data_IF_781732647754
#
_entry.id   IF_781732647754
#
_cell.length_a   1.000
_cell.length_b   1.000
_cell.length_c   1.000
_cell.angle_alpha   90.00
_cell.angle_beta   90.00
_cell.angle_gamma   90.00
#
_symmetry.space_group_name_H-M   'P 1'
#
loop_
_entity.id
_entity.type
_entity.pdbx_description
1 polymer ?
#
# COMPACT_ATOMS: atom_id res chain seq x y z
N UNK A 1 67.46 19.55 62.57
CA UNK A 1 66.02 20.75 63.00
C UNK A 1 65.06 20.56 63.24
N UNK A 2 64.62 20.60 64.62
CA UNK A 2 63.53 20.15 65.05
C UNK A 2 62.83 19.02 65.03
N UNK A 3 62.57 18.54 65.85
CA UNK A 3 61.99 18.41 66.71
C UNK A 3 60.19 17.84 66.90
N UNK A 4 59.67 16.63 66.83
CA UNK A 4 58.92 15.92 68.52
C UNK A 4 57.53 16.16 68.14
N UNK A 5 57.13 15.47 68.58
CA UNK A 5 57.28 14.42 69.99
C UNK A 5 56.11 13.14 69.59
N UNK A 6 56.68 11.98 70.89
CA UNK A 6 55.94 10.85 71.31
C UNK A 6 54.53 10.98 71.65
N UNK A 7 53.99 9.66 70.76
CA UNK A 7 53.50 9.13 72.28
C UNK A 7 52.99 7.42 72.07
N UNK A 8 53.88 6.56 72.46
CA UNK A 8 53.37 4.88 72.63
C UNK A 8 51.98 4.67 73.61
N UNK A 9 51.59 4.17 74.09
CA UNK A 9 51.73 2.35 74.61
C UNK A 9 51.64 1.36 74.00
N UNK A 10 52.29 0.45 73.80
CA UNK A 10 51.39 -1.35 73.61
C UNK A 10 50.97 -1.26 74.85
N UNK A 11 49.87 -2.65 75.52
CA UNK A 11 50.39 -4.04 75.37
C UNK A 11 49.30 -4.92 75.03
N UNK A 12 49.57 -6.13 74.87
CA UNK A 12 49.35 -7.92 75.77
C UNK A 12 47.73 -8.31 74.88
N UNK A 13 48.15 -9.23 74.39
CA UNK A 13 47.07 -10.04 74.19
C UNK A 13 45.96 -10.29 74.70
N UNK A 14 44.54 -10.68 74.55
CA UNK A 14 44.05 -11.97 75.23
C UNK A 14 42.88 -12.29 74.16
N UNK A 15 42.22 -13.62 74.20
CA UNK A 15 41.21 -14.65 73.89
C UNK A 15 40.19 -14.50 72.71
N UNK A 16 39.58 -15.33 71.91
CA UNK A 16 39.23 -15.31 71.21
C UNK A 16 37.55 -15.23 71.88
N UNK A 17 36.54 -14.33 71.56
CA UNK A 17 35.44 -14.10 71.59
C UNK A 17 34.28 -14.82 71.20
N UNK A 18 33.58 -15.59 71.83
CA UNK A 18 32.84 -16.80 71.72
C UNK A 18 31.51 -16.14 71.82
N UNK A 19 31.00 -15.01 70.56
CA UNK A 19 29.73 -14.60 70.51
C UNK A 19 28.95 -15.29 69.69
N UNK A 20 27.89 -14.98 69.77
CA UNK A 20 26.77 -15.96 68.83
C UNK A 20 26.77 -14.15 67.49
N UNK A 21 26.79 -15.32 66.41
CA UNK A 21 26.69 -14.23 65.28
C UNK A 21 25.36 -13.34 64.81
N UNK A 22 26.10 -11.73 64.89
CA UNK A 22 24.64 -11.39 64.69
C UNK A 22 23.57 -11.50 63.26
N UNK A 23 22.60 -12.15 62.98
CA UNK A 23 21.95 -12.24 62.17
C UNK A 23 21.60 -11.09 61.63
N UNK A 24 22.03 -10.65 60.34
CA UNK A 24 22.06 -9.66 59.33
C UNK A 24 20.96 -9.54 59.19
N UNK A 25 19.75 -8.52 59.42
CA UNK A 25 18.58 -8.38 58.90
C UNK A 25 18.68 -8.02 57.49
N UNK A 26 17.88 -8.73 56.41
CA UNK A 26 17.56 -8.58 55.45
C UNK A 26 18.14 -7.10 54.59
N UNK A 27 18.96 -6.78 54.09
CA UNK A 27 19.15 -5.00 53.42
C UNK A 27 18.22 -5.53 52.54
N UNK A 28 16.88 -4.66 52.70
CA UNK A 28 15.90 -4.16 51.90
C UNK A 28 16.49 -4.03 50.39
N UNK A 29 16.44 -5.03 49.44
CA UNK A 29 16.92 -4.51 48.03
C UNK A 29 15.45 -3.63 47.81
N UNK A 30 15.67 -2.34 47.94
CA UNK A 30 14.78 -1.49 46.72
C UNK A 30 14.89 -2.19 45.67
N UNK A 31 13.23 -2.75 45.78
CA UNK A 31 13.36 -3.20 44.08
C UNK A 31 13.09 -2.37 42.94
N UNK A 32 13.81 -2.93 41.72
CA UNK A 32 14.17 -1.74 41.04
C UNK A 32 12.55 -1.05 40.53
N UNK A 33 12.73 -0.21 40.87
CA UNK A 33 11.80 1.45 40.57
C UNK A 33 11.43 0.84 38.91
N UNK A 34 10.23 0.39 38.67
CA UNK A 34 9.91 -0.02 37.11
C UNK A 34 9.68 1.55 36.58
N UNK A 35 10.91 1.36 35.54
CA UNK A 35 10.49 2.99 34.96
C UNK A 35 8.94 3.24 34.91
N UNK A 36 8.76 4.20 35.52
CA UNK A 36 7.52 4.75 35.21
C UNK A 36 7.22 5.23 33.67
N UNK A 37 6.30 4.21 33.44
CA UNK A 37 5.43 4.29 31.51
C UNK A 37 5.26 5.54 31.69
N UNK A 38 5.89 6.25 30.23
CA UNK A 38 5.75 7.36 30.42
C UNK A 38 4.53 7.13 29.07
N UNK A 39 3.25 8.13 29.92
CA UNK A 39 2.28 8.17 29.13
C UNK A 39 1.88 8.15 27.57
N UNK A 40 3.02 9.07 27.32
CA UNK A 40 3.08 9.21 26.17
C UNK A 40 3.90 8.43 24.84
N UNK A 41 4.60 7.20 25.27
CA UNK A 41 5.26 6.35 24.66
C UNK A 41 4.44 5.43 24.51
N UNK A 42 3.75 5.73 22.53
CA UNK A 42 3.19 5.31 21.71
C UNK A 42 4.15 4.09 21.60
N UNK A 43 3.91 2.90 21.36
CA UNK A 43 4.14 1.76 20.73
C UNK A 43 4.20 1.70 19.01
N UNK A 44 5.22 1.04 18.87
CA UNK A 44 5.83 0.96 17.65
C UNK A 44 4.75 0.18 16.60
N UNK A 45 4.53 0.80 15.91
CA UNK A 45 3.48 0.14 14.39
C UNK A 45 3.67 0.03 13.04
N UNK A 46 3.59 -1.17 12.69
CA UNK A 46 4.21 -1.40 11.11
C UNK A 46 2.55 -1.36 10.60
N UNK A 47 2.41 -1.24 9.57
CA UNK A 47 1.60 -1.01 8.22
C UNK A 47 2.26 -1.61 7.08
N UNK A 48 1.84 -2.52 6.34
CA UNK A 48 2.68 -3.32 5.01
C UNK A 48 1.80 -4.79 4.67
N UNK A 49 1.85 -4.82 3.53
CA UNK A 49 0.66 -6.04 2.99
C UNK A 49 1.57 -7.19 3.18
N UNK A 50 0.44 -8.03 3.85
CA UNK A 50 0.75 -9.69 4.61
C UNK A 50 1.98 -10.13 3.61
N UNK A 51 2.61 -11.19 4.36
CA UNK A 51 3.47 -12.17 3.49
C UNK A 51 2.43 -13.25 2.85
N UNK A 52 1.55 -13.39 2.57
CA UNK A 52 0.11 -14.40 2.40
C UNK A 52 -0.45 -13.61 0.68
N UNK A 53 -0.53 -11.97 1.06
CA UNK A 53 -1.02 -11.17 -0.18
C UNK A 53 0.07 -11.01 -1.19
N UNK A 54 0.94 -10.44 -0.39
CA UNK A 54 2.66 -10.72 -1.70
C UNK A 54 2.84 -12.01 -2.60
N UNK A 55 2.73 -12.89 -1.79
CA UNK A 55 3.01 -14.37 -2.03
C UNK A 55 1.88 -14.47 -3.01
N UNK A 56 0.72 -14.38 -3.04
CA UNK A 56 -0.80 -14.70 -3.73
C UNK A 56 -0.21 -13.88 -5.45
N UNK A 57 0.41 -12.91 -5.01
CA UNK A 57 0.41 -11.83 -6.43
C UNK A 57 1.30 -12.03 -6.96
N UNK A 58 2.49 -12.40 -6.33
CA UNK A 58 3.84 -13.22 -6.85
C UNK A 58 3.16 -14.61 -8.05
N UNK A 59 2.75 -15.55 -7.04
CA UNK A 59 2.28 -16.22 -8.04
C UNK A 59 1.09 -16.33 -9.10
N UNK A 60 0.41 -15.24 -8.95
CA UNK A 60 -0.91 -15.23 -9.78
C UNK A 60 0.25 -14.61 -11.24
N UNK A 61 1.26 -13.86 -10.43
CA UNK A 61 2.06 -13.01 -11.97
C UNK A 61 2.48 -13.96 -12.33
N UNK A 62 3.71 -15.12 -11.93
CA UNK A 62 4.16 -15.87 -12.59
C UNK A 62 3.48 -16.87 -13.29
N UNK A 63 2.56 -17.21 -12.63
CA UNK A 63 1.41 -18.13 -13.84
C UNK A 63 0.81 -17.63 -15.06
N UNK A 64 0.90 -16.15 -14.91
CA UNK A 64 -0.15 -15.66 -16.03
C UNK A 64 1.28 -14.95 -17.26
N UNK A 65 2.54 -15.17 -16.53
CA UNK A 65 3.81 -14.71 -17.59
C UNK A 65 4.14 -15.30 -18.35
N UNK A 66 4.18 -16.40 -18.34
CA UNK A 66 3.86 -17.37 -20.04
C UNK A 66 3.16 -17.17 -20.75
N UNK A 67 1.66 -17.20 -20.66
CA UNK A 67 0.39 -16.73 -21.73
C UNK A 67 0.64 -15.37 -21.89
N UNK A 68 1.50 -14.55 -21.29
CA UNK A 68 1.57 -13.01 -21.63
C UNK A 68 2.73 -13.07 -22.32
N UNK A 69 3.84 -13.65 -22.22
CA UNK A 69 5.22 -13.76 -23.17
C UNK A 69 4.95 -14.71 -24.75
N UNK A 70 3.71 -14.93 -24.65
CA UNK A 70 3.19 -16.22 -25.48
C UNK A 70 2.72 -15.27 -26.50
N UNK A 71 1.81 -14.19 -26.25
CA UNK A 71 0.90 -13.55 -26.97
C UNK A 71 1.12 -12.71 -28.33
N UNK A 72 2.50 -12.34 -27.93
CA UNK A 72 3.63 -11.41 -29.24
C UNK A 72 4.06 -12.09 -30.28
N UNK A 73 4.38 -13.57 -29.94
CA UNK A 73 5.14 -14.99 -30.90
C UNK A 73 3.80 -15.30 -31.55
N UNK A 74 2.57 -15.64 -30.47
CA UNK A 74 1.42 -15.77 -31.51
C UNK A 74 0.75 -14.68 -32.71
N UNK A 75 1.21 -13.73 -32.59
CA UNK A 75 1.07 -12.47 -32.99
C UNK A 75 1.34 -12.40 -34.61
N UNK A 76 2.65 -12.48 -34.28
CA UNK A 76 3.25 -12.14 -35.41
C UNK A 76 4.09 -13.24 -36.15
N UNK A 77 3.35 -15.00 -35.65
CA UNK A 77 3.37 -16.32 -36.52
C UNK A 77 1.86 -15.98 -37.36
N UNK A 78 0.92 -15.30 -36.88
CA UNK A 78 -0.37 -14.95 -38.02
C UNK A 78 0.10 -14.25 -38.46
N UNK A 79 0.70 -13.37 -38.77
CA UNK A 79 0.86 -12.10 -39.17
C UNK A 79 1.70 -12.43 -40.32
N UNK A 80 2.70 -13.20 -40.23
CA UNK A 80 3.53 -13.80 -40.95
C UNK A 80 2.81 -14.68 -41.69
N UNK A 81 2.05 -15.20 -41.42
CA UNK A 81 1.09 -16.51 -42.71
C UNK A 81 -0.34 -15.40 -43.30
N UNK A 82 -0.04 -14.44 -43.28
CA UNK A 82 -1.55 -13.66 -44.06
C UNK A 82 -2.36 -13.32 -43.12
N UNK A 83 -2.69 -13.95 -42.23
CA UNK A 83 -3.77 -14.01 -41.35
C UNK A 83 -4.10 -12.92 -40.38
N UNK A 84 -4.10 -11.54 -41.02
CA UNK A 84 -4.40 -10.48 -40.37
C UNK A 84 -5.80 -9.63 -40.07
N UNK A 85 -6.43 -10.07 -41.11
CA UNK A 85 -7.96 -9.88 -41.07
C UNK A 85 -8.45 -10.32 -39.74
N UNK A 86 -8.52 -11.97 -39.01
CA UNK A 86 -9.24 -12.68 -38.79
C UNK A 86 -8.44 -12.29 -36.83
N UNK A 87 -7.50 -11.37 -37.07
CA UNK A 87 -6.18 -11.05 -35.33
C UNK A 87 -7.22 -10.06 -34.53
N UNK A 88 -8.06 -9.33 -34.99
CA UNK A 88 -8.78 -8.76 -34.69
C UNK A 88 -9.13 -8.92 -32.93
N UNK A 89 -9.74 -10.29 -32.95
CA UNK A 89 -9.69 -10.64 -31.89
C UNK A 89 -8.41 -10.99 -31.02
N UNK A 90 -7.71 -11.42 -31.54
CA UNK A 90 -6.72 -11.43 -30.71
C UNK A 90 -5.77 -10.63 -30.22
N UNK A 91 -6.00 -9.48 -31.01
CA UNK A 91 -5.39 -7.86 -30.71
C UNK A 91 -6.22 -7.32 -29.75
N UNK A 92 -7.71 -7.99 -29.49
CA UNK A 92 -8.65 -7.23 -28.58
C UNK A 92 -8.09 -7.86 -27.23
N UNK A 93 -8.16 -9.30 -27.13
CA UNK A 93 -7.44 -10.03 -26.16
C UNK A 93 -6.16 -9.65 -25.64
N UNK A 94 -5.43 -9.66 -26.39
CA UNK A 94 -4.23 -9.23 -26.06
C UNK A 94 -3.89 -7.89 -25.16
N UNK A 95 -4.72 -7.02 -25.53
CA UNK A 95 -5.06 -5.52 -25.11
C UNK A 95 -5.52 -5.99 -23.55
N UNK A 96 -6.62 -6.37 -23.51
CA UNK A 96 -7.28 -6.97 -22.20
C UNK A 96 -6.39 -7.61 -21.36
N UNK A 97 -5.57 -8.77 -21.70
CA UNK A 97 -4.89 -9.34 -20.93
C UNK A 97 -3.47 -8.11 -20.45
N UNK A 98 -2.90 -7.71 -21.58
CA UNK A 98 -1.66 -6.48 -21.32
C UNK A 98 -2.13 -6.15 -20.13
N UNK A 99 -3.72 -5.05 -20.13
CA UNK A 99 -4.22 -4.73 -18.96
C UNK A 99 -4.05 -4.82 -17.66
N UNK A 100 -4.97 -6.63 -17.80
CA UNK A 100 -4.61 -7.64 -16.13
C UNK A 100 -3.66 -7.38 -16.14
N UNK A 101 -2.49 -7.95 -17.12
CA UNK A 101 -1.35 -7.79 -16.24
C UNK A 101 -0.30 -7.25 -15.48
N UNK A 102 -0.26 -5.35 -15.93
CA UNK A 102 -0.15 -4.74 -15.95
C UNK A 102 -1.02 -4.04 -14.15
N UNK A 103 -2.28 -3.90 -13.96
CA UNK A 103 -3.11 -4.56 -12.61
C UNK A 103 -2.27 -5.17 -11.87
N UNK A 104 -1.79 -6.56 -12.35
CA UNK A 104 -0.94 -7.65 -11.70
C UNK A 104 -0.11 -6.75 -10.98
N UNK A 105 0.74 -6.34 -12.04
CA UNK A 105 2.03 -6.27 -11.71
C UNK A 105 2.34 -4.78 -10.92
N UNK A 106 1.19 -4.09 -10.86
CA UNK A 106 1.41 -3.07 -9.56
C UNK A 106 1.07 -2.79 -8.44
N UNK A 107 -0.22 -4.16 -8.45
CA UNK A 107 -0.92 -4.32 -7.36
C UNK A 107 0.46 -5.20 -6.53
N UNK A 108 1.49 -6.22 -7.46
CA UNK A 108 2.15 -7.23 -6.61
C UNK A 108 3.53 -5.62 -6.52
N UNK A 109 3.75 -5.15 -7.02
CA UNK A 109 5.10 -4.16 -6.55
C UNK A 109 4.46 -3.06 -5.34
N UNK A 110 3.18 -2.97 -5.42
CA UNK A 110 2.85 -2.22 -4.09
C UNK A 110 2.80 -3.08 -2.65
N UNK A 111 2.08 -4.19 -3.25
CA UNK A 111 2.20 -5.41 -1.79
C UNK A 111 3.79 -5.45 -1.47
N UNK A 112 4.65 -5.29 -2.00
CA UNK A 112 6.65 -5.84 -1.85
C UNK A 112 7.11 -4.41 -1.27
N UNK A 113 6.68 -3.29 -1.96
CA UNK A 113 7.29 -1.88 -1.58
C UNK A 113 6.61 -1.13 -0.72
N UNK A 114 5.55 -1.11 -0.97
CA UNK A 114 4.55 -0.04 0.47
C UNK A 114 5.09 -0.49 1.80
N UNK A 115 5.50 0.28 2.48
CA UNK A 115 5.59 0.07 4.10
C UNK A 115 5.01 1.48 4.84
N UNK A 116 5.04 1.13 5.83
CA UNK A 116 4.96 2.40 7.09
C UNK A 116 5.22 1.78 8.38
N UNK A 117 6.15 2.39 8.69
CA UNK A 117 6.30 2.32 10.06
C UNK A 117 6.61 3.57 10.83
N UNK A 118 5.25 3.50 12.06
CA UNK A 118 5.23 4.61 13.04
C UNK A 118 6.32 4.24 14.26
N UNK A 119 7.23 4.84 14.06
CA UNK A 119 7.65 4.57 15.29
C UNK A 119 7.59 5.75 16.48
N UNK A 120 8.39 5.23 17.71
CA UNK A 120 8.07 5.77 18.50
C UNK A 120 8.35 7.90 18.47
N UNK A 121 9.47 7.87 17.87
CA UNK A 121 9.77 9.30 18.06
C UNK A 121 9.86 9.84 16.22
N UNK A 122 9.88 8.96 15.25
CA UNK A 122 9.95 9.37 14.08
C UNK A 122 9.04 8.19 13.31
N UNK A 123 8.23 8.80 11.91
CA UNK A 123 7.53 7.83 10.91
C UNK A 123 8.79 7.64 9.90
N UNK A 124 8.17 6.31 9.38
CA UNK A 124 9.58 5.83 8.63
C UNK A 124 8.31 5.44 7.49
N UNK A 125 8.06 5.89 6.34
CA UNK A 125 7.45 5.20 5.11
C UNK A 125 7.78 5.33 3.79
N UNK A 126 7.53 4.32 3.02
CA UNK A 126 7.78 3.98 1.70
C UNK A 126 6.56 3.76 0.56
N UNK A 127 6.18 4.90 0.09
CA UNK A 127 4.40 5.20 -0.68
C UNK A 127 5.44 5.30 -2.13
N UNK A 128 4.09 4.91 -2.90
CA UNK A 128 4.39 5.47 -4.59
C UNK A 128 4.24 6.98 -4.66
N UNK A 129 4.69 6.98 -5.73
CA UNK A 129 4.83 8.74 -6.27
C UNK A 129 5.15 8.85 -7.41
N UNK A 130 4.12 9.68 -8.03
CA UNK A 130 4.28 10.25 -8.90
C UNK A 130 2.42 10.68 -8.82
N UNK A 131 1.47 11.14 -10.42
CA UNK A 131 0.66 11.71 -10.67
C UNK A 131 0.14 10.72 -11.56
N UNK A 132 -1.09 10.17 -11.41
CA UNK A 132 -1.88 9.83 -12.53
C UNK A 132 -1.74 7.88 -12.41
N UNK A 133 -1.64 6.98 -13.82
CA UNK A 133 -1.44 5.97 -13.40
C UNK A 133 0.18 5.70 -13.31
N UNK A 134 1.06 6.07 -13.59
CA UNK A 134 2.74 6.41 -13.20
C UNK A 134 2.59 6.35 -12.19
N UNK A 135 2.19 6.54 -10.76
CA UNK A 135 2.88 6.81 -9.98
C UNK A 135 3.12 5.64 -9.14
N UNK A 136 3.09 4.25 -9.83
CA UNK A 136 2.22 2.88 -9.05
C UNK A 136 3.81 2.51 -8.89
N UNK A 137 5.06 2.68 -10.30
CA UNK A 137 6.21 2.31 -10.74
C UNK A 137 6.88 2.95 -9.68
N UNK A 138 7.57 4.03 -9.29
CA UNK A 138 7.97 5.24 -8.70
C UNK A 138 7.93 4.82 -7.16
N UNK A 139 8.45 4.30 -5.79
CA UNK A 139 8.64 4.93 -4.38
C UNK A 139 9.28 6.02 -4.29
N UNK A 140 8.72 6.26 -3.32
CA UNK A 140 9.94 7.53 -2.20
C UNK A 140 9.43 6.82 -1.08
N UNK A 141 10.87 6.74 0.12
CA UNK A 141 10.93 7.21 1.10
C UNK A 141 10.80 8.00 1.77
N UNK A 142 10.09 8.74 2.66
CA UNK A 142 10.34 9.62 3.51
C UNK A 142 10.69 9.22 5.12
N UNK A 143 11.55 9.87 5.69
CA UNK A 143 11.70 10.01 7.52
C UNK A 143 11.76 10.77 7.85
N UNK A 144 10.51 11.02 9.02
CA UNK A 144 10.42 12.78 9.78
C UNK A 144 10.08 12.58 11.13
N UNK A 145 11.07 12.79 11.83
CA UNK A 145 10.49 12.93 13.64
C UNK A 145 8.82 14.00 13.29
N UNK A 146 8.36 13.69 14.79
CA UNK A 146 6.55 14.32 14.85
C UNK A 146 7.26 15.41 15.23
N UNK A 147 8.33 15.89 15.19
CA UNK A 147 8.72 17.39 16.26
C UNK A 147 8.34 18.44 14.97
N UNK A 148 9.13 17.97 13.58
CA UNK A 148 8.82 18.58 12.18
C UNK A 148 7.44 18.63 11.98
N UNK A 149 6.29 18.01 11.99
CA UNK A 149 5.05 17.92 11.47
C UNK A 149 4.74 19.14 11.77
N UNK A 150 3.86 19.96 10.89
CA UNK A 150 3.58 21.14 11.24
C UNK A 150 1.82 21.12 11.15
N UNK A 151 1.12 20.72 9.71
CA UNK A 151 -0.01 19.83 9.39
C UNK A 151 -0.09 18.78 9.25
N UNK A 152 -1.03 18.08 9.39
CA UNK A 152 -1.65 16.78 8.90
C UNK A 152 -3.18 16.88 8.42
N UNK A 153 -3.27 16.70 7.24
CA UNK A 153 -4.31 16.78 6.34
C UNK A 153 -5.02 15.79 5.97
N UNK A 154 -6.67 15.39 5.77
CA UNK A 154 -7.29 14.96 4.86
C UNK A 154 -8.07 15.83 4.13
N UNK A 155 -8.31 15.05 2.39
CA UNK A 155 -9.42 15.76 1.97
C UNK A 155 -9.73 14.41 1.23
N UNK A 156 -11.25 15.06 0.96
CA UNK A 156 -12.05 13.86 0.16
C UNK A 156 -11.89 14.66 -1.36
N UNK A 157 -11.98 13.80 -2.61
CA UNK A 157 -11.47 14.39 -3.94
C UNK A 157 -12.23 12.95 -4.84
N UNK A 158 -13.00 13.75 -5.58
CA UNK A 158 -14.10 12.83 -6.39
C UNK A 158 -13.43 12.52 -7.77
N UNK A 159 -12.63 11.66 -7.94
CA UNK A 159 -12.10 11.20 -9.28
C UNK A 159 -12.89 10.79 -10.33
N UNK A 160 -13.32 10.98 -11.16
CA UNK A 160 -13.56 10.17 -12.57
C UNK A 160 -13.92 10.99 -13.87
N UNK A 161 -14.33 10.73 -14.95
CA UNK A 161 -14.90 11.41 -15.76
C UNK A 161 -16.74 11.39 -15.49
N UNK A 162 -17.27 11.71 -16.99
CA UNK A 162 -18.63 11.42 -16.54
C UNK A 162 -19.27 9.82 -16.47
N UNK A 163 -18.36 8.81 -16.62
CA UNK A 163 -18.81 7.81 -16.09
C UNK A 163 -18.72 6.81 -15.46
N UNK A 164 -17.45 7.16 -14.47
CA UNK A 164 -17.33 6.19 -13.08
C UNK A 164 -16.76 7.49 -12.12
N UNK A 165 -17.84 8.15 -11.69
CA UNK A 165 -16.46 8.77 -10.47
C UNK A 165 -16.57 8.05 -8.95
N UNK A 166 -15.65 8.09 -8.69
CA UNK A 166 -15.27 7.24 -7.53
C UNK A 166 -14.36 8.05 -6.25
N UNK A 167 -16.10 8.36 -5.30
CA UNK A 167 -15.12 9.00 -3.76
C UNK A 167 -13.64 8.64 -3.14
N UNK A 168 -12.62 9.17 -3.03
CA UNK A 168 -11.24 8.81 -2.66
C UNK A 168 -10.85 10.01 -1.87
N UNK A 169 -10.45 9.34 -0.66
CA UNK A 169 -10.26 10.03 0.56
C UNK A 169 -8.59 10.13 0.60
N UNK A 170 -7.92 11.21 0.48
CA UNK A 170 -6.67 11.58 0.51
C UNK A 170 -5.83 12.09 1.82
N UNK A 171 -4.82 10.89 2.41
CA UNK A 171 -4.40 12.25 3.59
C UNK A 171 -2.80 12.51 3.13
N UNK A 172 -2.51 13.29 3.57
CA UNK A 172 -0.77 14.31 3.46
C UNK A 172 -0.29 14.79 5.20
N UNK A 173 0.81 14.54 5.18
CA UNK A 173 1.68 15.42 6.28
C UNK A 173 2.50 16.79 5.74
N UNK A 174 2.31 17.97 6.09
CA UNK A 174 2.83 19.07 6.17
C UNK A 174 3.74 19.32 6.91
N UNK A 175 5.54 19.00 6.61
CA UNK A 175 6.26 19.12 7.33
C UNK A 175 6.86 21.11 7.59
N UNK A 176 7.61 21.31 8.51
CA UNK A 176 7.42 22.61 9.13
C UNK A 176 8.94 23.37 8.06
N UNK A 177 9.10 22.49 7.38
CA UNK A 177 10.25 23.35 6.11
C UNK A 177 9.71 23.13 5.06
N UNK A 178 8.15 23.32 5.52
CA UNK A 178 6.55 23.09 3.72
C UNK A 178 7.16 21.74 3.12
N UNK A 179 7.63 20.69 3.37
CA UNK A 179 7.91 19.66 2.23
C UNK A 179 6.29 19.09 2.46
N UNK A 180 5.94 18.71 1.47
CA UNK A 180 4.13 17.84 1.27
C UNK A 180 4.99 16.39 1.12
N UNK A 181 4.60 15.62 2.18
CA UNK A 181 4.45 14.14 2.26
C UNK A 181 2.96 13.97 1.83
N UNK A 182 2.54 13.10 0.88
CA UNK A 182 1.31 12.15 0.61
C UNK A 182 1.25 10.74 1.04
N UNK A 183 0.32 10.75 1.76
CA UNK A 183 0.03 9.09 2.28
C UNK A 183 -0.26 8.39 1.28
N UNK A 184 -1.54 9.09 0.39
CA UNK A 184 -1.90 8.10 -0.42
C UNK A 184 -3.80 8.65 -0.74
N UNK A 185 -4.03 7.71 -1.55
CA UNK A 185 -5.77 7.76 -1.62
C UNK A 185 -6.01 6.46 -1.37
N UNK A 186 -7.41 6.55 -1.06
CA UNK A 186 -8.30 5.19 -0.52
C UNK A 186 -9.58 5.61 -1.16
N UNK A 187 -10.04 4.58 -1.88
CA UNK A 187 -11.51 4.50 -2.17
C UNK A 187 -12.15 4.68 -0.68
N UNK A 188 -13.58 5.60 -0.90
CA UNK A 188 -14.00 5.21 0.11
C UNK A 188 -15.39 4.29 0.93
N UNK A 189 -15.19 3.62 -0.59
CA UNK A 189 -16.11 2.53 -0.85
C UNK A 189 -15.61 1.13 -0.19
N UNK A 190 -14.72 1.08 -0.25
CA UNK A 190 -13.04 0.01 -0.38
C UNK A 190 -12.13 0.33 0.03
N UNK A 191 -11.71 0.62 1.44
CA UNK A 191 -10.63 1.30 1.84
C UNK A 191 -10.08 -0.53 2.25
N UNK A 192 -8.44 0.04 1.64
CA UNK A 192 -7.56 -1.33 1.50
C UNK A 192 -7.15 -1.32 3.34
N UNK A 193 -7.64 -2.37 3.90
CA UNK A 193 -7.61 -2.71 5.16
C UNK A 193 -6.30 -2.15 5.59
N UNK A 194 -5.19 -2.96 4.32
CA UNK A 194 -3.57 -3.07 4.85
C UNK A 194 -2.86 -1.59 4.75
N UNK A 195 -3.56 -0.74 4.48
CA UNK A 195 -3.15 0.80 4.45
C UNK A 195 -4.14 1.45 4.79
N UNK A 196 -4.75 1.81 5.84
CA UNK A 196 -5.56 2.58 6.05
C UNK A 196 -5.22 4.06 6.45
N UNK A 197 -5.26 5.20 5.25
CA UNK A 197 -4.18 6.03 5.32
C UNK A 197 -4.92 7.41 6.18
N UNK A 198 -6.41 7.18 6.58
CA UNK A 198 -7.15 8.02 7.44
C UNK A 198 -6.08 8.02 8.80
N UNK A 199 -6.35 6.14 9.19
CA UNK A 199 -6.21 6.40 10.11
C UNK A 199 -4.27 6.46 11.13
N UNK A 200 -4.04 6.27 9.73
CA UNK A 200 -2.37 6.21 9.83
C UNK A 200 -2.20 8.01 10.16
N UNK A 201 -2.89 8.99 9.32
CA UNK A 201 -3.08 10.23 9.37
C UNK A 201 -3.04 10.82 10.90
N UNK A 202 -4.35 10.49 11.04
CA UNK A 202 -4.45 10.27 12.73
C UNK A 202 -3.75 9.97 13.91
N UNK A 203 -2.98 8.84 13.61
CA UNK A 203 -2.23 8.35 13.99
C UNK A 203 -0.93 9.38 14.25
N UNK A 204 -0.84 9.90 13.27
CA UNK A 204 0.60 10.60 12.91
C UNK A 204 0.33 12.00 13.37
N UNK A 205 -1.05 12.93 13.77
CA UNK A 205 -1.52 13.60 14.60
C UNK A 205 -1.64 13.80 15.76
N UNK A 206 -1.96 12.98 16.08
CA UNK A 206 -1.63 12.20 17.81
C UNK A 206 -0.50 12.16 18.21
N UNK A 207 0.23 11.58 17.41
CA UNK A 207 1.76 11.53 18.16
C UNK A 207 2.43 12.72 18.24
N UNK A 208 2.43 13.37 17.15
CA UNK A 208 2.34 15.03 17.13
C UNK A 208 1.79 15.76 17.44
N UNK A 209 0.68 15.86 18.48
CA UNK A 209 -0.05 16.66 18.96
C UNK A 209 -0.35 17.92 18.24
N UNK A 210 -1.37 17.49 17.36
CA UNK A 210 -1.65 18.10 16.47
C UNK A 210 -3.04 18.22 15.72
N UNK A 211 -3.81 18.48 15.66
CA UNK A 211 -5.26 18.42 15.13
C UNK A 211 -5.21 17.82 13.67
N UNK A 212 -5.93 16.69 13.03
CA UNK A 212 -6.17 16.33 12.18
C UNK A 212 -7.28 17.56 11.41
N UNK A 213 -6.66 18.24 10.39
CA UNK A 213 -7.35 19.10 9.31
C UNK A 213 -8.12 18.30 8.21
N UNK A 214 -9.78 18.37 8.59
CA UNK A 214 -10.51 18.13 7.17
C UNK A 214 -10.27 19.20 6.46
N UNK A 215 -9.92 19.25 5.17
CA UNK A 215 -9.78 19.96 4.35
C UNK A 215 -11.25 19.93 3.31
N UNK A 216 -12.29 19.39 3.53
CA UNK A 216 -13.45 18.52 2.95
C UNK A 216 -13.53 17.80 1.41
N UNK A 217 -14.78 17.91 0.95
CA UNK A 217 -14.98 17.17 -0.25
C UNK A 217 -14.98 18.53 -1.41
N UNK A 218 -13.82 18.06 -2.39
CA UNK A 218 -13.70 18.73 -3.72
C UNK A 218 -13.61 17.68 -4.99
N UNK A 219 -14.53 18.66 -6.41
CA UNK A 219 -14.52 17.90 -7.50
C UNK A 219 -13.12 17.69 -7.92
N UNK A 220 -12.74 16.65 -8.42
CA UNK A 220 -11.15 16.50 -9.22
C UNK A 220 -11.50 16.58 -10.11
N UNK A 221 -11.26 16.85 -12.07
CA UNK A 221 -11.29 16.19 -13.03
C UNK A 221 -9.93 14.92 -13.12
N UNK A 222 -10.17 13.74 -12.96
CA UNK A 222 -8.71 12.70 -13.37
C UNK A 222 -7.92 13.88 -14.43
N UNK A 223 -8.46 13.96 -15.36
CA UNK A 223 -7.51 14.80 -16.67
C UNK A 223 -6.73 15.24 -16.10
N UNK A 224 -7.08 16.59 -15.49
CA UNK A 224 -6.34 17.88 -14.67
C UNK A 224 -5.45 17.39 -14.11
N UNK A 225 -5.95 16.34 -13.25
CA UNK A 225 -4.77 15.88 -12.21
C UNK A 225 -3.69 15.28 -12.89
N UNK A 226 -4.19 14.34 -13.60
CA UNK A 226 -3.10 13.84 -14.91
C UNK A 226 -2.12 14.42 -15.36
N UNK A 227 -2.70 15.32 -16.19
CA UNK A 227 -1.83 16.73 -16.46
C UNK A 227 -1.37 17.75 -15.83
N UNK A 228 -1.42 17.66 -14.44
CA UNK A 228 -1.31 18.35 -13.69
C UNK A 228 -1.56 19.93 -13.42
N UNK A 229 -2.26 20.54 -14.30
CA UNK A 229 -3.37 21.64 -14.79
C UNK A 229 -4.02 22.23 -13.29
N UNK A 230 -3.94 22.87 -12.66
CA UNK A 230 -4.26 23.69 -11.52
C UNK A 230 -5.75 23.48 -11.79
N UNK A 231 -6.88 23.21 -11.05
CA UNK A 231 -8.06 23.14 -10.89
C UNK A 231 -8.84 24.44 -11.38
N UNK A 232 -9.56 24.65 -12.19
CA UNK A 232 -10.58 25.73 -12.36
C UNK A 232 -11.28 25.57 -11.52
N UNK A 233 -12.04 26.89 -11.58
CA UNK A 233 -13.02 27.47 -10.30
C UNK A 233 -14.11 26.48 -10.20
N UNK A 234 -14.83 25.91 -11.68
CA UNK A 234 -15.68 24.90 -11.58
C UNK A 234 -15.47 23.53 -11.28
N UNK A 235 -14.11 23.25 -10.54
CA UNK A 235 -13.85 22.05 -10.04
C UNK A 235 -13.50 22.15 -8.42
N UNK A 236 -13.42 23.27 -8.10
CA UNK A 236 -13.68 23.56 -6.80
C UNK A 236 -15.19 23.58 -5.99
N UNK A 237 -16.34 23.19 -6.73
CA UNK A 237 -17.72 22.73 -5.80
C UNK A 237 -17.58 22.03 -4.82
N UNK A 238 -17.73 22.14 -3.30
CA UNK A 238 -18.41 22.29 -2.37
C UNK A 238 -19.39 20.74 -2.48
N UNK A 239 -19.05 19.44 -2.25
CA UNK A 239 -20.14 18.47 -2.50
C UNK A 239 -20.67 18.25 -1.08
N UNK A 240 -21.81 18.17 -1.08
CA UNK A 240 -22.93 18.00 0.59
C UNK A 240 -22.33 16.21 0.16
N UNK A 241 -23.15 15.98 1.62
CA UNK A 241 -23.03 14.77 1.84
C UNK A 241 -24.06 13.63 0.85
N UNK A 242 -25.17 14.32 1.02
CA UNK A 242 -26.24 13.31 0.19
C UNK A 242 -25.76 13.30 -1.44
N UNK A 243 -24.36 13.87 -1.97
CA UNK A 243 -24.31 13.77 -3.25
C UNK A 243 -23.23 12.90 -3.50
N UNK A 244 -22.24 12.48 -2.27
CA UNK A 244 -21.74 11.77 -2.06
C UNK A 244 -22.27 10.17 -1.78
N UNK A 245 -23.36 10.40 -0.91
CA UNK A 245 -23.69 8.81 -0.90
C UNK A 245 -24.85 8.47 -2.42
N UNK A 246 -24.97 9.72 -3.03
CA UNK A 246 -25.70 9.01 -4.29
C UNK A 246 -24.58 8.73 -5.77
N UNK A 247 -23.43 9.24 -5.43
CA UNK A 247 -22.03 9.13 -6.14
C UNK A 247 -22.06 7.24 -5.95
N UNK A 248 -21.67 7.15 -4.41
CA UNK A 248 -21.11 5.36 -4.33
C UNK A 248 -22.42 4.53 -4.62
N UNK A 249 -23.41 4.88 -4.46
CA UNK A 249 -25.09 3.93 -5.31
C UNK A 249 -24.22 3.79 -6.56
N UNK A 250 -24.37 5.00 -7.52
CA UNK A 250 -24.06 4.70 -8.81
C UNK A 250 -22.83 3.56 -9.29
N UNK A 251 -21.23 4.21 -8.50
CA UNK A 251 -20.62 3.10 -8.73
C UNK A 251 -20.98 1.77 -8.58
N UNK A 252 -21.24 1.74 -7.52
CA UNK A 252 -21.81 -0.35 -6.90
C UNK A 252 -23.10 -0.80 -8.22
N UNK A 253 -24.16 -0.10 -8.53
CA UNK A 253 -24.88 -0.19 -9.72
C UNK A 253 -24.09 -0.54 -10.71
N UNK A 254 -23.16 0.68 -11.42
CA UNK A 254 -22.02 0.36 -12.77
C UNK A 254 -21.13 -0.73 -12.00
N UNK A 255 -20.60 -1.44 -11.30
CA UNK A 255 -19.56 -2.38 -11.52
C UNK A 255 -20.42 -3.20 -11.27
N UNK A 256 -21.52 -3.75 -10.61
CA UNK A 256 -21.96 -4.72 -10.48
C UNK A 256 -22.95 -4.99 -12.21
N UNK A 257 -23.38 -4.24 -12.69
CA UNK A 257 -23.76 -4.57 -14.57
C UNK A 257 -22.62 -4.67 -15.28
N UNK A 258 -21.56 -3.85 -15.30
CA UNK A 258 -20.11 -4.90 -16.00
C UNK A 258 -19.83 -6.23 -15.52
N UNK A 259 -20.12 -7.06 -14.51
CA UNK A 259 -19.76 -7.79 -13.93
C UNK A 259 -20.83 -8.54 -14.70
N UNK A 260 -22.27 -8.35 -14.62
CA UNK A 260 -23.27 -9.16 -15.00
C UNK A 260 -22.93 -9.14 -16.69
N UNK A 261 -22.98 -7.99 -17.03
CA UNK A 261 -22.46 -8.55 -18.95
C UNK A 261 -21.17 -9.34 -19.30
N UNK A 262 -19.85 -9.06 -18.43
CA UNK A 262 -18.72 -10.36 -18.09
C UNK A 262 -18.86 -11.54 -18.26
N UNK A 263 -19.82 -11.86 -17.14
CA UNK A 263 -20.37 -13.14 -16.65
C UNK A 263 -21.54 -13.54 -17.94
N UNK A 264 -22.18 -12.72 -18.50
CA UNK A 264 -22.93 -13.33 -19.57
C UNK A 264 -22.09 -13.48 -20.67
N UNK A 265 -21.01 -12.58 -21.45
CA UNK A 265 -20.38 -13.16 -22.53
C UNK A 265 -19.17 -14.49 -22.16
N UNK A 266 -19.00 -14.44 -20.80
CA UNK A 266 -18.42 -15.74 -20.78
C UNK A 266 -19.41 -16.84 -20.60
N UNK A 267 -20.50 -16.95 -20.54
CA UNK A 267 -21.60 -18.15 -20.24
C UNK A 267 -21.73 -18.34 -21.76
N UNK A 268 -21.95 -17.37 -22.83
CA UNK A 268 -22.15 -17.47 -24.48
C UNK A 268 -20.87 -18.42 -25.03
N UNK A 269 -19.44 -17.40 -24.17
CA UNK A 269 -18.59 -18.63 -25.06
C UNK A 269 -18.30 -19.51 -24.71
N UNK A 270 -18.77 -20.29 -23.34
CA UNK A 270 -18.49 -21.47 -22.53
C UNK A 270 -19.76 -22.39 -24.30
N UNK A 271 -20.97 -22.09 -23.96
CA UNK A 271 -22.19 -22.88 -24.51
C UNK A 271 -21.70 -22.44 -26.55
N UNK A 272 -21.36 -21.40 -26.81
CA UNK A 272 -20.70 -21.73 -27.59
C UNK A 272 -19.62 -22.72 -28.43
N UNK A 273 -18.57 -23.15 -27.16
CA UNK A 273 -17.31 -24.02 -27.68
C UNK A 273 -18.24 -25.44 -26.99
N UNK A 274 -19.21 -25.48 -26.58
CA UNK A 274 -19.61 -26.85 -26.63
C UNK A 274 -20.97 -26.82 -27.18
N UNK A 275 -21.30 -25.94 -28.17
CA UNK A 275 -22.11 -26.36 -29.40
C UNK A 275 -21.37 -26.76 -30.46
N UNK A 276 -20.40 -25.85 -31.03
CA UNK A 276 -19.51 -25.64 -32.09
C UNK A 276 -18.69 -27.45 -32.14
N UNK A 277 -18.84 -28.29 -31.08
CA UNK A 277 -18.36 -29.59 -31.49
C UNK A 277 -16.80 -29.85 -31.51
N UNK A 278 -16.13 -28.71 -32.06
CA UNK A 278 -15.25 -28.96 -32.38
C UNK A 278 -13.93 -29.11 -30.67
N UNK A 279 -13.08 -29.99 -30.85
CA UNK A 279 -12.29 -30.16 -29.52
C UNK A 279 -11.07 -29.47 -30.01
N UNK A 280 -10.55 -28.91 -28.06
CA UNK A 280 -10.09 -28.27 -27.99
C UNK A 280 -8.79 -28.48 -28.37
N UNK A 281 -7.99 -27.83 -29.78
CA UNK A 281 -6.55 -28.40 -29.78
C UNK A 281 -6.35 -27.87 -31.54
N UNK A 282 -7.43 -28.36 -32.61
CA UNK A 282 -7.18 -28.26 -33.79
C UNK A 282 -6.50 -26.78 -34.11
N UNK A 283 -5.44 -26.06 -34.27
CA UNK A 283 -4.99 -25.39 -35.10
C UNK A 283 -5.15 -26.35 -36.27
N UNK A 284 -5.79 -25.50 -37.52
CA UNK A 284 -5.84 -25.81 -38.91
C UNK A 284 -4.87 -26.52 -39.31
N UNK A 285 -4.84 -27.88 -39.16
CA UNK A 285 -4.13 -28.89 -40.25
C UNK A 285 -3.92 -28.07 -41.47
N UNK A 286 -2.08 -28.12 -41.16
CA UNK A 286 -1.67 -27.48 -42.80
C UNK A 286 -2.18 -28.27 -43.72
N UNK A 287 -2.29 -27.56 -45.02
CA UNK A 287 -3.03 -28.56 -45.76
C UNK A 287 -1.45 -28.86 -46.64
N UNK A 288 -2.05 -30.49 -46.51
CA UNK A 288 -1.02 -31.42 -46.71
C UNK A 288 -0.47 -31.31 -48.41
N UNK A 289 0.58 -31.10 -48.73
CA UNK A 289 1.43 -30.30 -49.57
C UNK A 289 1.80 -32.10 -50.33
N UNK A 290 0.83 -32.42 -50.68
CA UNK A 290 1.18 -33.98 -51.13
C UNK A 290 -0.12 -34.16 -52.56
N UNK A 291 -0.28 -33.04 -53.18
CA UNK A 291 -0.73 -33.37 -54.92
C UNK A 291 0.01 -32.37 -56.09
N UNK A 292 1.20 -32.99 -55.60
CA UNK A 292 2.45 -32.34 -56.89
C UNK A 292 4.07 -32.98 -57.02
N UNK A 293 3.20 -34.91 -57.04
CA UNK A 293 4.14 -35.77 -57.12
C UNK A 293 3.26 -36.99 -57.50
N UNK A 294 2.48 -36.27 -59.03
CA UNK A 294 1.65 -37.71 -59.78
C UNK A 294 2.12 -37.71 -61.28
#
# INVERSE_FOLDING_TARGET
MTDATSLSPSPAGATPDIGPKPEMAPTSQSAPVAPAADPYAFEPEDYGASVLRTTIFCLVFLLLLPFFASLPAMIGMRASAGLLGDNLGLLVLAAVFTALMFLVFVEMMFSIRTRVHLGREKVRMTLPAGRGPTPMLRYRSYEFPYDQVDTVETRREIYGGAMTPVLMKGARVILKDGTLVPLGYVSEADADPVFPYDEIARKIADRARLPLIDRGAVRRSVRSKMMGIKATDSENTIIDEAGIARLNASHNTFMLALIGIVLILMLIGIVQDFADGSPIGQTAALPTVLAAIS
#
